data_IF_606601979399
#
_entry.id   IF_606601979399
#
_cell.length_a   1.000
_cell.length_b   1.000
_cell.length_c   1.000
_cell.angle_alpha   90.00
_cell.angle_beta   90.00
_cell.angle_gamma   90.00
#
_symmetry.space_group_name_H-M   'P 1'
#
loop_
_entity.id
_entity.type
_entity.pdbx_description
1 polymer ?
#
# COMPACT_ATOMS: atom_id res chain seq x y z
N UNK A 1 2.79 -55.18 62.48
CA UNK A 1 2.19 -54.82 61.33
C UNK A 1 2.56 -53.26 60.53
N UNK A 2 1.88 -52.97 59.60
CA UNK A 2 1.58 -51.80 58.55
C UNK A 2 2.24 -50.55 58.92
N UNK A 3 3.18 -49.86 58.54
CA UNK A 3 2.52 -48.42 58.30
C UNK A 3 3.45 -48.35 56.69
N UNK A 4 2.77 -47.14 56.04
CA UNK A 4 2.94 -47.11 54.60
C UNK A 4 3.48 -45.69 54.47
N UNK A 5 4.20 -45.76 53.21
CA UNK A 5 4.92 -44.49 53.20
C UNK A 5 4.13 -43.38 52.45
N UNK A 6 4.27 -42.48 52.52
CA UNK A 6 3.08 -41.56 52.44
C UNK A 6 4.17 -40.39 51.03
N UNK A 7 4.00 -41.04 49.93
CA UNK A 7 4.91 -40.35 48.71
C UNK A 7 4.43 -40.27 47.09
N UNK A 8 3.05 -40.02 47.33
CA UNK A 8 2.22 -40.72 46.36
C UNK A 8 0.93 -39.11 45.68
N UNK A 9 0.87 -38.33 46.95
CA UNK A 9 0.36 -37.16 46.55
C UNK A 9 0.24 -35.71 46.15
N UNK A 10 2.04 -35.70 45.94
CA UNK A 10 2.53 -34.13 45.53
C UNK A 10 3.12 -34.38 43.85
N UNK A 11 2.12 -35.34 43.18
CA UNK A 11 2.60 -35.13 41.85
C UNK A 11 1.64 -34.86 41.52
N UNK A 12 0.53 -34.91 41.06
CA UNK A 12 -1.34 -35.06 40.81
C UNK A 12 -1.56 -33.54 40.77
N UNK A 13 -0.57 -32.43 41.60
CA UNK A 13 -1.05 -30.97 41.88
C UNK A 13 -0.57 -29.93 40.87
N UNK A 14 0.97 -30.38 40.34
CA UNK A 14 1.49 -29.82 39.32
C UNK A 14 0.95 -29.78 37.99
N UNK A 15 0.43 -31.17 37.91
CA UNK A 15 0.28 -31.04 36.80
C UNK A 15 -1.04 -30.68 36.32
N UNK A 16 -1.91 -30.12 37.07
CA UNK A 16 -3.28 -29.18 36.61
C UNK A 16 -3.11 -27.51 36.59
N UNK A 17 -2.25 -27.14 37.18
CA UNK A 17 -1.55 -25.70 36.64
C UNK A 17 -1.13 -25.66 35.17
N UNK A 18 -0.81 -26.26 34.74
CA UNK A 18 -0.03 -26.34 33.30
C UNK A 18 -1.14 -25.91 32.44
N UNK A 19 -2.35 -26.35 32.66
CA UNK A 19 -3.45 -25.84 31.80
C UNK A 19 -3.83 -25.15 31.73
N UNK A 20 -3.75 -23.80 32.98
CA UNK A 20 -4.32 -22.34 32.91
C UNK A 20 -3.77 -21.10 32.10
N UNK A 21 -2.77 -21.68 31.56
CA UNK A 21 -2.10 -20.66 30.52
C UNK A 21 -2.37 -20.77 29.32
N UNK A 22 -2.99 -21.43 28.26
CA UNK A 22 -3.33 -21.04 27.47
C UNK A 22 -4.06 -20.19 26.23
N UNK A 23 -4.01 -18.47 27.39
CA UNK A 23 -4.37 -17.71 26.37
C UNK A 23 -3.97 -16.84 25.08
N UNK A 24 -5.09 -17.76 24.19
CA UNK A 24 -4.17 -17.32 22.60
C UNK A 24 -4.72 -15.90 22.44
N UNK A 25 -3.24 -15.46 21.63
CA UNK A 25 -2.89 -14.11 21.64
C UNK A 25 -4.33 -13.30 20.94
N UNK A 26 -5.32 -12.30 21.34
CA UNK A 26 -6.09 -12.14 20.72
C UNK A 26 -5.35 -11.28 19.82
N UNK A 27 -4.78 -11.49 18.58
CA UNK A 27 -4.40 -10.91 17.38
C UNK A 27 -5.57 -9.29 16.62
N UNK A 28 -4.76 -8.33 17.10
CA UNK A 28 -5.80 -7.48 16.94
C UNK A 28 -6.14 -7.95 15.45
N UNK A 29 -7.30 -7.38 15.13
CA UNK A 29 -8.00 -7.64 13.78
C UNK A 29 -7.98 -6.00 13.47
N UNK A 30 -7.05 -5.64 12.52
CA UNK A 30 -7.15 -4.05 11.69
C UNK A 30 -8.46 -4.04 11.10
N UNK A 31 -9.33 -3.77 11.50
CA UNK A 31 -10.72 -3.40 11.00
C UNK A 31 -10.57 -2.27 10.46
N UNK A 32 -11.21 -1.65 8.90
CA UNK A 32 -10.95 -0.40 8.53
C UNK A 32 -11.71 0.44 9.21
N UNK A 33 -11.34 1.23 9.04
CA UNK A 33 -10.92 2.99 9.77
C UNK A 33 -11.78 3.93 8.60
N UNK A 34 -13.15 4.07 8.31
CA UNK A 34 -13.99 4.72 7.62
C UNK A 34 -14.32 6.48 8.08
N UNK A 35 -13.63 6.75 9.34
CA UNK A 35 -13.74 8.18 9.89
C UNK A 35 -12.21 8.71 9.38
N UNK A 36 -11.30 8.17 8.39
CA UNK A 36 -10.49 8.99 7.80
C UNK A 36 -10.76 10.21 7.11
N UNK A 37 -10.19 11.34 7.51
CA UNK A 37 -10.38 12.06 5.66
C UNK A 37 -10.16 12.10 4.94
N UNK A 38 -10.53 12.77 3.88
CA UNK A 38 -10.21 12.59 2.43
C UNK A 38 -9.01 13.50 1.97
N UNK A 39 -8.56 12.59 1.59
CA UNK A 39 -6.83 13.60 1.33
C UNK A 39 -7.26 14.60 -0.21
N UNK A 40 -8.22 13.54 -1.06
CA UNK A 40 -8.18 14.02 -2.25
C UNK A 40 -9.74 14.58 -2.62
N UNK A 41 -10.56 15.13 -1.62
CA UNK A 41 -11.82 15.43 -1.67
C UNK A 41 -11.87 16.55 -2.57
N UNK A 42 -11.14 17.44 -2.86
CA UNK A 42 -11.21 19.03 -3.64
C UNK A 42 -10.89 18.12 -5.47
N UNK A 43 -10.77 16.97 -5.48
CA UNK A 43 -10.60 17.07 -6.80
C UNK A 43 -12.13 15.79 -7.49
N UNK A 44 -12.08 16.05 -8.42
CA UNK A 44 -12.91 15.23 -9.19
C UNK A 44 -12.83 13.34 -9.07
N UNK A 45 -14.23 12.73 -8.97
CA UNK A 45 -13.76 11.95 -9.20
C UNK A 45 -13.75 11.17 -9.93
N UNK A 46 -13.18 11.83 -11.03
CA UNK A 46 -12.13 11.22 -12.54
C UNK A 46 -11.55 12.62 -13.00
N UNK A 47 -10.17 12.02 -13.46
CA UNK A 47 -9.25 13.58 -13.82
C UNK A 47 -8.75 12.52 -14.77
N UNK A 48 -8.45 13.08 -16.08
CA UNK A 48 -7.84 12.50 -17.26
C UNK A 48 -6.21 12.65 -16.99
N UNK A 49 -5.66 12.07 -17.16
CA UNK A 49 -4.14 11.79 -16.96
C UNK A 49 -3.04 12.89 -17.93
N UNK A 50 -2.30 13.42 -17.84
CA UNK A 50 -1.41 14.30 -18.44
C UNK A 50 -0.24 13.02 -18.69
N UNK A 51 -0.70 12.31 -19.82
CA UNK A 51 0.46 10.47 -19.81
C UNK A 51 1.76 11.21 -19.94
N UNK A 52 2.17 12.21 -21.04
CA UNK A 52 3.66 12.26 -20.84
C UNK A 52 4.04 12.76 -19.51
N UNK A 53 3.87 13.37 -18.37
CA UNK A 53 4.21 13.69 -17.52
C UNK A 53 4.37 12.27 -16.10
N UNK A 54 3.80 11.34 -16.56
CA UNK A 54 3.92 10.23 -15.92
C UNK A 54 4.53 9.11 -16.50
N UNK A 55 4.93 9.01 -17.92
CA UNK A 55 5.66 8.45 -18.93
C UNK A 55 7.56 9.39 -18.51
N UNK A 56 7.64 10.91 -17.99
CA UNK A 56 8.69 11.36 -17.65
C UNK A 56 9.10 10.46 -16.02
N UNK A 57 8.25 10.12 -15.59
CA UNK A 57 8.56 9.18 -13.84
C UNK A 57 9.64 8.11 -14.38
N UNK A 58 9.30 7.29 -15.56
CA UNK A 58 10.21 5.94 -15.51
C UNK A 58 11.24 6.58 -15.77
N UNK A 59 11.93 7.88 -15.98
CA UNK A 59 13.53 8.33 -16.32
C UNK A 59 14.18 8.80 -15.25
N UNK A 60 12.97 8.89 -13.76
CA UNK A 60 13.90 9.74 -12.47
C UNK A 60 14.45 8.83 -11.90
N UNK A 61 15.47 9.21 -11.28
CA UNK A 61 16.29 8.83 -10.47
C UNK A 61 15.98 8.84 -8.66
N UNK A 62 16.60 8.30 -7.79
CA UNK A 62 16.48 8.29 -6.62
C UNK A 62 16.88 9.32 -6.35
N UNK A 63 16.04 10.06 -5.07
CA UNK A 63 16.63 11.15 -4.57
C UNK A 63 16.31 12.31 -5.02
N UNK A 64 15.85 12.01 -6.45
CA UNK A 64 15.59 13.69 -7.68
C UNK A 64 14.55 14.13 -7.15
N UNK A 65 14.14 15.23 -6.89
CA UNK A 65 13.07 16.10 -6.77
C UNK A 65 12.13 16.63 -7.87
N UNK A 66 10.97 16.27 -7.49
CA UNK A 66 10.53 16.36 -8.92
C UNK A 66 8.53 16.97 -8.73
N UNK A 67 8.54 18.06 -9.82
CA UNK A 67 7.11 18.76 -9.92
C UNK A 67 6.55 18.56 -10.90
N UNK A 68 5.56 17.67 -10.93
CA UNK A 68 4.82 17.53 -12.23
C UNK A 68 3.21 17.79 -12.20
N UNK A 69 2.45 18.32 -13.13
CA UNK A 69 1.43 18.64 -13.59
C UNK A 69 0.65 17.38 -13.78
N UNK A 70 0.32 16.45 -13.14
CA UNK A 70 -0.35 15.22 -13.66
C UNK A 70 -1.89 15.19 -14.16
N UNK A 71 -2.50 16.66 -14.01
CA UNK A 71 -3.91 17.03 -14.82
C UNK A 71 -3.98 18.35 -14.33
N UNK A 72 -4.91 18.91 -15.14
CA UNK A 72 -6.00 19.82 -14.94
C UNK A 72 -6.26 20.54 -13.44
N UNK A 73 -5.50 21.25 -12.96
CA UNK A 73 -5.55 21.51 -11.51
C UNK A 73 -4.85 20.34 -10.35
N UNK A 74 -4.14 19.63 -10.57
CA UNK A 74 -3.59 18.40 -10.30
C UNK A 74 -2.15 18.50 -10.15
N UNK A 75 -1.55 18.71 -9.31
CA UNK A 75 -0.06 19.51 -9.39
C UNK A 75 0.52 18.11 -8.06
N UNK A 76 1.96 17.34 -8.39
CA UNK A 76 1.94 16.12 -7.57
C UNK A 76 3.21 16.75 -6.94
N UNK A 77 3.79 17.36 -5.91
CA UNK A 77 5.70 17.30 -5.56
C UNK A 77 5.50 16.38 -5.30
N UNK A 78 7.12 16.01 -5.17
CA UNK A 78 7.69 14.76 -3.98
C UNK A 78 9.29 14.51 -4.73
N UNK A 79 9.71 13.82 -3.73
CA UNK A 79 10.89 13.16 -3.44
C UNK A 79 11.04 11.58 -3.92
N UNK A 80 11.44 11.21 -5.08
CA UNK A 80 11.52 10.06 -5.76
C UNK A 80 12.38 9.06 -4.54
N UNK A 81 11.71 8.11 -3.87
CA UNK A 81 12.30 7.01 -2.79
C UNK A 81 12.84 5.70 -3.42
N UNK A 82 11.96 5.32 -4.26
CA UNK A 82 12.64 4.68 -5.16
C UNK A 82 12.39 4.19 -6.07
N UNK A 83 13.77 3.58 -7.62
CA UNK A 83 12.88 3.34 -8.58
C UNK A 83 14.03 1.96 -8.86
N UNK A 84 13.06 0.84 -9.75
CA UNK A 84 13.22 0.00 -9.96
C UNK A 84 13.42 -0.31 -11.56
N UNK A 85 14.47 -0.97 -12.12
CA UNK A 85 14.34 -1.80 -13.35
C UNK A 85 14.73 -2.77 -13.69
N UNK A 86 14.07 -4.13 -13.83
CA UNK A 86 13.93 -5.37 -13.48
C UNK A 86 13.58 -6.16 -14.75
N UNK A 87 14.07 -7.54 -15.03
CA UNK A 87 13.87 -8.48 -16.29
C UNK A 87 14.43 -7.40 -17.46
N UNK A 88 15.67 -7.35 -18.09
CA UNK A 88 15.74 -6.29 -18.94
C UNK A 88 15.10 -4.89 -19.47
N UNK A 89 14.55 -3.99 -18.48
CA UNK A 89 13.42 -3.61 -18.78
C UNK A 89 11.78 -3.83 -19.05
N UNK A 90 11.93 -5.59 -18.75
CA UNK A 90 10.31 -5.95 -18.75
C UNK A 90 9.03 -5.06 -17.34
N UNK A 91 9.96 -4.52 -16.44
CA UNK A 91 9.93 -3.85 -15.25
C UNK A 91 10.91 -2.80 -15.04
N UNK A 92 9.75 -1.53 -15.14
CA UNK A 92 10.25 -0.44 -14.53
C UNK A 92 9.26 0.34 -13.53
N UNK A 93 9.89 0.87 -12.73
CA UNK A 93 8.70 1.23 -11.04
C UNK A 93 9.18 2.15 -10.50
N UNK A 94 8.85 3.12 -10.44
CA UNK A 94 8.70 4.36 -9.67
C UNK A 94 8.41 4.95 -8.18
N UNK A 95 8.60 4.78 -7.04
CA UNK A 95 7.68 5.49 -5.83
C UNK A 95 8.71 6.82 -5.22
N UNK A 96 7.58 8.01 -5.59
CA UNK A 96 7.64 9.28 -4.92
C UNK A 96 7.10 9.60 -3.66
N UNK A 97 7.20 9.67 -2.49
CA UNK A 97 7.00 10.06 -1.58
C UNK A 97 6.34 12.24 -1.30
N UNK A 98 5.17 12.59 -1.89
CA UNK A 98 4.92 13.62 -1.68
C UNK A 98 5.79 14.71 -0.60
N UNK A 99 5.54 15.84 -1.06
CA UNK A 99 5.58 17.28 -0.08
C UNK A 99 4.45 18.13 -0.03
N UNK A 100 3.36 17.57 -0.74
CA UNK A 100 2.40 18.55 -0.89
C UNK A 100 1.12 17.84 -0.49
N UNK A 101 0.91 16.57 -0.27
CA UNK A 101 0.06 15.72 0.02
C UNK A 101 0.85 15.01 1.16
N UNK A 102 0.44 15.47 2.30
CA UNK A 102 0.44 14.99 3.66
C UNK A 102 0.61 13.35 3.78
N UNK A 103 1.77 12.67 3.85
CA UNK A 103 1.28 10.70 4.35
C UNK A 103 1.29 10.19 2.56
N UNK A 104 1.44 11.23 1.42
CA UNK A 104 1.13 10.47 -0.04
C UNK A 104 1.98 9.85 -0.81
N UNK A 105 1.52 8.61 -1.06
CA UNK A 105 2.88 7.92 -1.85
C UNK A 105 2.21 7.79 -3.46
N UNK A 106 2.96 8.47 -4.31
CA UNK A 106 2.53 7.89 -5.90
C UNK A 106 3.57 6.99 -5.83
N UNK A 107 2.82 5.84 -6.72
CA UNK A 107 3.65 4.33 -7.05
C UNK A 107 3.62 4.16 -8.53
N UNK A 108 4.16 4.48 -9.83
CA UNK A 108 4.11 4.35 -11.03
C UNK A 108 5.15 3.28 -11.45
N UNK A 109 4.11 2.30 -12.34
CA UNK A 109 5.09 0.89 -13.06
C UNK A 109 4.81 1.03 -14.56
N UNK A 110 5.77 0.25 -15.14
CA UNK A 110 5.71 -0.08 -16.60
C UNK A 110 6.01 -1.31 -16.44
N UNK A 111 5.37 -2.51 -17.11
CA UNK A 111 4.84 -4.03 -17.11
C UNK A 111 5.23 -3.72 -18.74
N UNK A 112 6.35 -4.66 -19.48
CA UNK A 112 5.61 -4.99 -21.20
C UNK A 112 5.85 -7.00 -21.00
N UNK A 113 4.76 -7.25 -21.25
CA UNK A 113 4.82 -9.25 -21.48
C UNK A 113 5.25 -9.45 -22.37
N UNK A 114 5.41 -10.74 -22.68
CA UNK A 114 6.54 -11.92 -23.53
C UNK A 114 6.33 -11.45 -24.69
N UNK A 115 4.33 -10.62 -25.23
CA UNK A 115 4.17 -10.77 -26.45
C UNK A 115 4.87 -9.10 -26.86
N UNK A 116 5.46 -8.40 -25.84
CA UNK A 116 5.34 -6.83 -26.02
C UNK A 116 4.75 -5.67 -25.85
N UNK A 117 3.19 -6.51 -25.11
CA UNK A 117 2.29 -5.65 -24.80
C UNK A 117 2.82 -4.54 -23.84
N UNK A 118 2.73 -3.35 -23.67
CA UNK A 118 3.44 -2.76 -22.08
C UNK A 118 1.53 -2.27 -21.72
N UNK A 119 2.12 -2.44 -20.08
CA UNK A 119 0.81 -2.03 -19.53
C UNK A 119 1.45 -1.21 -18.41
N UNK A 120 0.53 0.06 -18.39
CA UNK A 120 1.11 1.18 -16.94
C UNK A 120 0.47 0.80 -15.47
N UNK A 121 0.37 1.13 -14.45
CA UNK A 121 0.02 0.73 -13.58
C UNK A 121 0.26 2.35 -12.42
N UNK A 122 -0.74 2.51 -11.56
CA UNK A 122 -0.01 3.27 -10.87
C UNK A 122 -1.01 4.17 -9.51
N UNK A 123 -0.76 4.16 -8.63
CA UNK A 123 -1.63 4.50 -7.22
C UNK A 123 -1.11 5.69 -6.44
N UNK A 124 -2.02 6.66 -6.03
CA UNK A 124 -1.40 7.69 -5.02
C UNK A 124 -2.30 7.26 -3.92
N UNK A 125 -1.71 7.22 -2.78
CA UNK A 125 -2.18 6.46 -1.38
C UNK A 125 -1.59 7.03 0.43
N UNK A 126 -2.14 7.24 0.89
CA UNK A 126 -2.31 8.05 1.97
C UNK A 126 -2.61 6.85 3.32
N UNK A 127 -2.09 5.82 3.99
CA UNK A 127 -2.32 5.36 5.32
C UNK A 127 -3.16 5.95 6.33
N UNK A 128 -3.18 7.65 6.15
CA UNK A 128 -3.41 8.46 7.07
C UNK A 128 -4.97 9.10 6.85
N UNK A 129 -5.17 8.35 4.85
CA UNK A 129 -6.44 9.23 4.56
C UNK A 129 -7.11 8.19 4.18
N UNK A 130 -8.70 7.94 4.17
CA UNK A 130 -9.73 7.58 3.60
C UNK A 130 -9.61 7.04 2.18
N UNK A 131 -9.17 7.98 1.03
CA UNK A 131 -9.46 8.05 -0.24
C UNK A 131 -7.91 8.06 -0.95
N UNK A 132 -8.20 7.41 -1.84
CA UNK A 132 -7.08 7.29 -2.90
C UNK A 132 -6.92 7.50 -4.31
N UNK A 133 -6.25 7.89 -5.10
CA UNK A 133 -6.20 7.61 -6.51
C UNK A 133 -5.54 6.64 -7.51
N UNK A 134 -6.41 5.85 -8.21
CA UNK A 134 -5.44 4.95 -9.00
C UNK A 134 -5.41 4.96 -10.77
N UNK A 135 -4.97 4.97 -11.30
CA UNK A 135 -4.39 5.26 -12.55
C UNK A 135 -4.94 4.02 -13.51
N UNK A 136 -6.17 4.10 -13.97
CA UNK A 136 -7.05 3.00 -15.29
C UNK A 136 -6.63 3.05 -16.35
N UNK A 137 -6.63 2.81 -17.32
CA UNK A 137 -6.93 2.87 -19.11
C UNK A 137 -8.47 2.70 -19.52
N UNK A 138 -8.34 3.63 -20.28
CA UNK A 138 -10.36 3.64 -21.21
C UNK A 138 -9.84 4.21 -22.02
N UNK A 139 -9.91 3.19 -23.16
CA UNK A 139 -9.61 3.88 -24.73
C UNK A 139 -8.94 4.36 -24.98
N UNK A 140 -7.72 3.82 -24.61
CA UNK A 140 -6.39 4.15 -24.69
C UNK A 140 -6.11 5.65 -24.32
N UNK A 141 -6.85 6.23 -23.17
CA UNK A 141 -6.71 7.26 -22.47
C UNK A 141 -6.27 7.03 -20.68
N UNK A 142 -5.85 7.42 -20.11
CA UNK A 142 -5.43 7.21 -18.78
C UNK A 142 -6.34 8.51 -17.60
N UNK A 143 -6.54 7.80 -16.67
CA UNK A 143 -7.68 8.20 -15.85
C UNK A 143 -7.18 7.90 -14.32
N UNK A 144 -7.06 9.06 -13.22
CA UNK A 144 -7.14 9.06 -11.97
C UNK A 144 -8.24 9.15 -11.52
N UNK A 145 -8.82 7.70 -11.31
CA UNK A 145 -10.19 7.38 -10.13
C UNK A 145 -9.99 7.74 -8.90
N UNK A 146 -10.88 7.99 -8.39
CA UNK A 146 -10.62 8.37 -6.58
C UNK A 146 -11.66 7.32 -6.07
N UNK A 147 -10.62 6.35 -5.18
CA UNK A 147 -11.06 5.05 -4.58
C UNK A 147 -11.23 5.39 -3.36
N UNK A 148 -11.81 4.80 -2.63
CA UNK A 148 -11.49 4.75 -1.13
C UNK A 148 -10.40 3.83 -0.83
N UNK A 149 -9.57 3.85 0.28
CA UNK A 149 -7.89 3.53 0.72
C UNK A 149 -8.24 1.89 0.45
N UNK A 150 -9.79 1.62 1.32
CA UNK A 150 -10.00 0.51 1.40
C UNK A 150 -10.05 -1.01 0.39
N UNK A 151 -10.77 0.21 -0.57
CA UNK A 151 -10.86 -0.90 -1.88
C UNK A 151 -9.77 -1.48 -2.79
N UNK A 152 -9.17 -0.20 -2.64
CA UNK A 152 -7.62 -0.62 -3.08
C UNK A 152 -6.38 -1.75 -2.40
N UNK A 153 -6.71 -1.80 -0.80
CA UNK A 153 -5.71 -2.41 -0.26
C UNK A 153 -6.43 -3.89 -0.23
N UNK A 154 -7.48 -4.54 -0.60
CA UNK A 154 -8.37 -5.35 -0.50
C UNK A 154 -8.55 -6.38 -1.64
N UNK A 155 -8.26 -5.47 -2.73
CA UNK A 155 -7.50 -6.21 -4.56
C UNK A 155 -6.45 -6.73 -4.30
#
# INVERSE_FOLDING_TARGET
MKNLKPGLCSLSAIFLFALLNAQEPVIPVREPDYSKPLLFHQLPQKIECRTHELLSLLQATKGQEIDLDLALNFKFRGTVTSVANKYNGALQSVVIRSVNYDGAVLSFSKTTDEYGVIKYSGRILSFNHGDALEITEEEGRYFFIKKSLYDIINE
#
